data_IF_182042206398
#
_entry.id   IF_182042206398
#
_cell.length_a   1.000
_cell.length_b   1.000
_cell.length_c   1.000
_cell.angle_alpha   90.00
_cell.angle_beta   90.00
_cell.angle_gamma   90.00
#
_symmetry.space_group_name_H-M   'P 1'
#
loop_
_entity.id
_entity.type
_entity.pdbx_description
1 polymer ?
#
# COMPACT_ATOMS: atom_id res chain seq x y z
N UNK A 1 -5.35 -22.01 11.97
CA UNK A 1 -5.98 -20.57 12.13
C UNK A 1 -4.79 -20.42 13.15
N UNK A 2 -3.14 -19.64 11.76
CA UNK A 2 -2.36 -19.71 12.60
C UNK A 2 -2.16 -18.24 12.86
N UNK A 3 -2.22 -17.92 13.95
CA UNK A 3 -2.04 -16.31 14.24
C UNK A 3 -0.49 -16.54 14.56
N UNK A 4 0.37 -16.06 13.53
CA UNK A 4 1.67 -15.89 14.23
C UNK A 4 2.27 -14.99 15.43
N UNK A 5 1.83 -13.98 15.32
CA UNK A 5 1.82 -12.66 16.06
C UNK A 5 1.51 -12.88 17.40
N UNK A 6 1.64 -12.36 18.74
CA UNK A 6 1.89 -12.65 20.20
C UNK A 6 0.68 -11.97 20.26
N UNK A 7 0.37 -11.13 20.34
CA UNK A 7 -1.32 -10.17 20.43
C UNK A 7 -2.38 -10.97 19.31
N UNK A 8 -3.58 -10.69 19.82
CA UNK A 8 -5.02 -10.93 19.30
C UNK A 8 -4.85 -10.05 17.90
N UNK A 9 -4.92 -10.70 16.78
CA UNK A 9 -5.34 -10.01 15.94
C UNK A 9 -6.47 -9.78 16.01
N UNK A 10 -7.45 -8.43 15.95
CA UNK A 10 -9.02 -8.26 15.20
C UNK A 10 -9.06 -6.99 14.24
N UNK A 11 -9.80 -6.64 13.66
CA UNK A 11 -10.21 -5.33 13.13
C UNK A 11 -10.79 -4.15 14.49
N UNK A 12 -10.98 -2.99 14.88
CA UNK A 12 -11.17 -2.71 15.61
C UNK A 12 -12.67 -2.29 15.60
N UNK A 13 -12.98 -2.11 14.36
CA UNK A 13 -14.63 -2.02 13.70
C UNK A 13 -15.43 -3.11 13.52
N UNK A 14 -14.79 -4.39 14.28
CA UNK A 14 -15.84 -5.31 14.35
C UNK A 14 -15.58 -6.28 15.59
N UNK A 15 -16.61 -6.50 16.30
CA UNK A 15 -17.40 -7.09 17.31
C UNK A 15 -17.26 -8.71 16.79
N UNK A 16 -16.41 -9.66 17.61
CA UNK A 16 -16.22 -11.01 17.32
C UNK A 16 -17.64 -11.39 18.22
N UNK A 17 -17.73 -10.74 19.57
CA UNK A 17 -18.68 -11.71 20.42
C UNK A 17 -19.83 -11.11 20.15
N UNK A 18 -20.37 -11.12 19.21
CA UNK A 18 -22.18 -10.70 18.60
C UNK A 18 -22.31 -12.02 18.93
N UNK A 19 -23.29 -12.20 19.87
CA UNK A 19 -24.26 -13.68 19.90
C UNK A 19 -24.85 -14.23 18.99
N UNK A 20 -25.47 -13.26 17.40
CA UNK A 20 -26.15 -13.56 16.45
C UNK A 20 -24.94 -14.59 15.74
N UNK A 21 -24.02 -14.46 15.79
CA UNK A 21 -23.08 -14.97 14.99
C UNK A 21 -22.45 -16.46 15.89
N UNK A 22 -22.58 -16.57 16.81
CA UNK A 22 -22.29 -17.97 17.88
C UNK A 22 -23.00 -18.99 17.49
N UNK A 23 -23.99 -19.04 17.16
CA UNK A 23 -24.58 -20.04 16.93
C UNK A 23 -24.54 -20.49 15.59
N UNK A 24 -24.18 -19.69 14.38
CA UNK A 24 -23.94 -20.15 13.27
C UNK A 24 -23.03 -21.11 12.72
N UNK A 25 -23.38 -22.01 12.04
CA UNK A 25 -21.94 -22.99 11.51
C UNK A 25 -20.95 -22.96 10.50
N UNK A 26 -21.97 -21.66 9.69
CA UNK A 26 -20.76 -21.14 8.32
C UNK A 26 -20.75 -19.37 9.30
N UNK A 27 -19.08 -19.37 9.70
CA UNK A 27 -18.59 -18.58 9.83
C UNK A 27 -18.69 -17.39 8.23
N UNK A 28 -19.22 -16.65 7.67
CA UNK A 28 -19.19 -16.00 6.84
C UNK A 28 -18.63 -14.62 7.94
N UNK A 29 -17.22 -14.62 7.42
CA UNK A 29 -16.83 -13.35 8.36
C UNK A 29 -16.69 -12.52 8.22
N UNK A 30 -17.66 -11.54 9.48
CA UNK A 30 -17.70 -9.92 9.54
C UNK A 30 -16.68 -9.29 9.14
N UNK A 31 -16.10 -8.24 8.00
CA UNK A 31 -14.78 -8.23 7.95
C UNK A 31 -15.63 -6.19 7.75
N UNK A 32 -14.63 -6.06 8.06
CA UNK A 32 -14.40 -4.30 8.35
C UNK A 32 -13.63 -4.18 6.69
N UNK A 33 -14.25 -3.65 5.68
CA UNK A 33 -13.67 -3.02 4.66
C UNK A 33 -14.32 -1.46 4.59
N UNK A 34 -13.88 -0.46 4.00
CA UNK A 34 -14.26 1.14 3.00
C UNK A 34 -13.85 1.39 1.68
N UNK A 35 -15.01 1.99 0.79
CA UNK A 35 -14.06 2.98 0.04
C UNK A 35 -13.25 3.94 0.57
N UNK A 36 -12.10 3.99 -0.27
CA UNK A 36 -11.62 4.99 -0.12
C UNK A 36 -11.46 6.54 -1.01
N UNK A 37 -12.29 6.25 -1.73
CA UNK A 37 -12.71 7.22 -2.94
C UNK A 37 -11.28 7.10 -3.73
N UNK A 38 -11.91 9.06 -4.37
CA UNK A 38 -10.89 9.37 -5.48
C UNK A 38 -11.17 8.62 -6.80
N UNK A 39 -11.85 8.12 -6.91
CA UNK A 39 -11.93 7.04 -8.26
C UNK A 39 -11.16 5.67 -8.50
N UNK A 40 -10.37 5.05 -6.96
CA UNK A 40 -10.09 3.86 -6.66
C UNK A 40 -10.93 2.76 -6.23
N UNK A 41 -11.01 2.00 -6.91
CA UNK A 41 -11.41 0.46 -6.33
C UNK A 41 -11.34 -0.26 -5.27
N UNK A 42 -12.01 -0.64 -4.64
CA UNK A 42 -11.84 -1.31 -3.20
C UNK A 42 -10.50 -2.55 -4.10
N UNK A 43 -9.69 -2.61 -3.81
CA UNK A 43 -9.41 -4.80 -3.73
C UNK A 43 -10.44 -5.60 -3.31
N UNK A 44 -10.32 -7.29 -4.24
CA UNK A 44 -10.85 -8.13 -3.75
C UNK A 44 -10.28 -8.59 -2.67
N UNK A 45 -9.24 -8.87 -2.60
CA UNK A 45 -8.36 -9.04 -1.66
C UNK A 45 -8.77 -8.35 0.18
N UNK A 46 -8.83 -7.32 -0.07
CA UNK A 46 -9.75 -6.48 1.14
C UNK A 46 -10.97 -6.60 1.38
N UNK A 47 -11.77 -7.01 0.64
CA UNK A 47 -13.09 -7.78 1.04
C UNK A 47 -13.12 -8.81 1.62
N UNK A 48 -12.07 -9.57 0.93
CA UNK A 48 -12.71 -11.07 1.03
C UNK A 48 -11.32 -11.95 1.96
N UNK A 49 -10.22 -11.36 2.26
CA UNK A 49 -8.89 -11.80 3.03
C UNK A 49 -9.47 -12.24 4.25
N UNK A 50 -8.55 -12.29 4.68
CA UNK A 50 -8.41 -12.75 6.32
C UNK A 50 -7.06 -12.11 6.92
N UNK A 51 -6.72 -10.93 6.55
CA UNK A 51 -5.31 -10.63 7.22
C UNK A 51 -5.83 -9.09 7.91
N UNK A 52 -5.33 -8.81 8.77
CA UNK A 52 -5.61 -7.52 10.05
C UNK A 52 -4.19 -6.87 9.75
N UNK A 53 -4.52 -5.14 9.49
CA UNK A 53 -3.62 -4.40 9.20
C UNK A 53 -4.44 -3.26 9.54
N UNK A 54 -3.68 -2.42 10.76
CA UNK A 54 -4.60 -0.93 11.40
C UNK A 54 -3.99 -0.43 10.24
N UNK A 55 -2.84 -0.17 9.30
CA UNK A 55 -2.48 0.85 8.50
C UNK A 55 -3.32 0.96 7.26
N UNK A 56 -3.93 -0.09 7.07
CA UNK A 56 -4.59 -0.22 5.46
C UNK A 56 -5.89 0.63 5.37
N UNK A 57 -5.73 1.50 4.04
CA UNK A 57 -6.59 2.27 4.10
C UNK A 57 -7.44 1.39 3.71
N UNK A 58 -7.74 0.43 3.11
CA UNK A 58 -9.10 0.12 3.27
C UNK A 58 -10.04 -0.48 4.53
N UNK A 59 -8.79 -1.38 5.03
CA UNK A 59 -9.67 -2.61 5.99
C UNK A 59 -9.30 -1.41 7.72
N UNK A 60 -8.73 -0.40 7.36
CA UNK A 60 -8.12 0.26 8.42
C UNK A 60 -8.38 1.52 8.57
N UNK A 61 -8.38 2.62 10.06
CA UNK A 61 -9.08 3.74 10.20
C UNK A 61 -8.01 4.34 9.56
N UNK A 62 -7.13 4.26 7.99
CA UNK A 62 -6.43 5.81 7.73
C UNK A 62 -6.78 6.22 6.31
N UNK A 63 -7.09 7.54 6.46
CA UNK A 63 -7.38 7.93 5.32
C UNK A 63 -6.39 8.62 4.48
N UNK A 64 -6.71 8.68 3.18
CA UNK A 64 -5.89 9.23 2.22
C UNK A 64 -6.06 10.32 2.33
N UNK A 65 -5.36 11.21 1.99
CA UNK A 65 -5.48 12.76 1.46
C UNK A 65 -4.09 13.76 1.15
N UNK A 66 -4.42 14.75 0.21
CA UNK A 66 -3.56 15.48 -0.38
C UNK A 66 -2.98 14.51 -1.73
N UNK A 67 -1.54 14.63 -1.57
CA UNK A 67 -0.93 14.13 -3.04
C UNK A 67 -0.74 12.49 -2.89
N UNK A 68 -1.23 12.37 -4.34
CA UNK A 68 -1.26 11.19 -4.77
C UNK A 68 0.38 11.06 -5.77
N UNK A 69 1.34 10.37 -5.58
CA UNK A 69 2.36 9.92 -6.31
C UNK A 69 2.19 8.38 -7.38
N UNK A 70 3.22 8.84 -8.46
CA UNK A 70 3.29 7.53 -8.64
C UNK A 70 4.74 7.32 -9.35
N UNK A 71 5.16 6.14 -8.89
CA UNK A 71 6.69 4.91 -9.10
C UNK A 71 6.61 4.09 -8.84
N UNK A 72 8.11 3.33 -9.30
CA UNK A 72 8.27 2.14 -9.46
C UNK A 72 8.81 1.72 -8.24
N UNK A 73 8.30 0.58 -7.77
CA UNK A 73 9.03 -0.39 -6.33
C UNK A 73 10.22 -0.76 -6.72
N UNK A 74 10.91 -0.24 -5.88
CA UNK A 74 12.55 -0.56 -5.80
C UNK A 74 13.13 -2.06 -4.99
N UNK A 75 12.10 -2.07 -3.72
CA UNK A 75 12.44 -2.61 -2.38
C UNK A 75 11.39 -2.96 -1.92
N UNK A 76 11.21 -4.26 -1.82
CA UNK A 76 9.92 -4.97 -0.93
C UNK A 76 10.00 -5.94 0.49
N UNK A 77 11.50 -5.52 0.66
CA UNK A 77 12.18 -6.19 1.75
C UNK A 77 11.70 -6.03 3.26
N UNK A 78 11.07 -4.84 3.77
CA UNK A 78 10.27 -4.56 4.78
C UNK A 78 8.82 -5.11 4.76
N UNK A 79 8.66 -5.55 6.22
CA UNK A 79 7.11 -6.12 6.61
C UNK A 79 6.61 -5.19 6.28
N UNK A 80 5.47 -5.65 5.05
CA UNK A 80 4.49 -4.30 5.11
C UNK A 80 4.59 -2.97 4.49
N UNK A 81 5.93 -2.77 4.05
CA UNK A 81 6.53 -1.57 3.38
C UNK A 81 7.36 -1.79 2.67
N UNK A 82 7.23 -0.79 1.43
CA UNK A 82 7.64 -0.98 0.24
C UNK A 82 8.53 0.23 -0.04
N UNK A 83 9.67 0.69 -0.70
CA UNK A 83 10.08 1.77 -1.65
C UNK A 83 10.05 1.75 -2.34
N UNK A 84 9.57 3.15 -2.85
CA UNK A 84 9.31 3.09 -4.62
C UNK A 84 10.24 4.42 -4.85
N UNK A 85 10.87 4.40 -6.25
CA UNK A 85 11.35 5.46 -6.55
C UNK A 85 10.48 6.32 -7.72
N UNK A 86 10.82 7.90 -7.51
CA UNK A 86 10.40 8.84 -9.21
C UNK A 86 11.66 9.12 -9.17
N UNK A 87 11.54 9.04 -10.70
CA UNK A 87 13.05 9.49 -11.17
C UNK A 87 12.05 10.84 -12.22
N UNK A 88 12.53 11.44 -12.17
CA UNK A 88 12.34 13.27 -12.72
C UNK A 88 13.54 13.94 -13.52
N UNK A 89 13.25 14.80 -14.60
CA UNK A 89 14.48 15.36 -15.14
C UNK A 89 14.13 16.64 -14.07
N UNK A 90 15.93 17.06 -13.72
CA UNK A 90 15.41 18.65 -13.27
C UNK A 90 16.58 19.36 -14.24
N UNK A 91 16.01 20.54 -14.29
CA UNK A 91 16.40 21.40 -15.63
C UNK A 91 17.31 22.39 -15.01
N UNK A 92 18.64 22.48 -15.80
CA UNK A 92 19.49 23.59 -15.22
C UNK A 92 19.68 25.00 -16.33
N UNK A 93 19.16 25.73 -15.61
CA UNK A 93 19.10 26.96 -16.18
C UNK A 93 20.07 27.41 -17.09
N UNK A 94 21.45 27.82 -16.28
CA UNK A 94 22.78 27.86 -16.87
C UNK A 94 22.84 27.25 -18.78
N UNK A 95 22.94 26.12 -18.80
CA UNK A 95 23.26 24.99 -19.78
C UNK A 95 22.05 24.82 -20.41
N UNK A 96 20.44 24.99 -20.24
CA UNK A 96 19.31 24.71 -21.20
C UNK A 96 19.33 23.12 -21.26
N UNK A 97 19.95 22.71 -20.27
CA UNK A 97 19.47 21.03 -20.11
C UNK A 97 18.93 20.60 -19.17
N UNK A 98 18.52 19.03 -19.08
CA UNK A 98 18.11 18.23 -17.92
C UNK A 98 18.99 17.22 -17.35
N UNK A 99 19.21 17.26 -16.26
CA UNK A 99 19.84 16.45 -15.33
C UNK A 99 18.74 15.16 -14.43
N UNK A 100 18.85 13.70 -15.10
CA UNK A 100 18.13 12.78 -14.27
C UNK A 100 18.66 12.71 -12.06
N UNK A 101 17.78 13.28 -12.22
CA UNK A 101 17.82 12.75 -10.38
C UNK A 101 16.43 11.84 -10.30
N UNK A 102 15.99 11.50 -8.73
CA UNK A 102 15.67 10.42 -8.26
C UNK A 102 14.91 10.67 -6.95
N UNK A 103 14.30 10.66 -6.38
CA UNK A 103 13.41 10.41 -5.03
C UNK A 103 13.04 9.55 -4.46
N UNK A 104 13.39 8.42 -3.38
CA UNK A 104 13.05 7.46 -3.07
C UNK A 104 11.81 7.82 -1.56
N UNK A 105 11.03 7.23 -2.06
CA UNK A 105 9.56 7.10 -0.52
C UNK A 105 9.06 6.16 -0.22
N UNK A 106 9.45 5.71 1.04
CA UNK A 106 8.62 4.56 1.48
C UNK A 106 6.85 4.98 2.30
N UNK A 107 6.57 3.60 1.26
CA UNK A 107 5.38 3.44 1.14
C UNK A 107 5.04 2.47 1.99
N UNK A 108 3.82 2.14 3.21
CA UNK A 108 3.48 1.07 3.75
C UNK A 108 2.22 0.63 2.66
N UNK A 109 2.47 -0.81 2.06
CA UNK A 109 1.68 -1.81 1.65
C UNK A 109 0.99 -2.86 2.38
N UNK A 110 -0.15 -2.88 2.19
CA UNK A 110 -1.48 -3.39 2.90
C UNK A 110 -1.06 -4.79 2.49
N UNK A 111 -1.34 -5.87 3.34
CA UNK A 111 -1.50 -7.35 2.55
C UNK A 111 -2.62 -7.81 1.55
N UNK A 112 -3.87 -6.47 0.73
CA UNK A 112 -4.38 -6.54 0.17
C UNK A 112 -4.06 -6.56 -1.55
N UNK A 113 -2.39 -6.44 -1.44
CA UNK A 113 -1.63 -6.09 -2.61
C UNK A 113 0.06 -7.14 -2.47
N UNK A 114 -0.47 -7.89 -3.43
CA UNK A 114 0.75 -8.19 -3.91
C UNK A 114 1.75 -7.62 -4.63
N UNK A 115 3.08 -7.08 -4.52
CA UNK A 115 3.99 -6.36 -4.75
C UNK A 115 5.05 -6.79 -4.93
N UNK A 116 5.39 -6.89 -6.23
CA UNK A 116 6.93 -7.18 -6.87
C UNK A 116 8.02 -6.05 -7.35
N UNK A 117 9.01 -6.36 -6.88
CA UNK A 117 10.18 -5.29 -7.48
C UNK A 117 9.82 -5.17 -8.82
N UNK A 118 10.08 -3.54 -9.35
CA UNK A 118 9.55 -3.37 -10.66
C UNK A 118 8.19 -2.81 -11.26
N UNK A 119 7.28 -3.28 -10.18
CA UNK A 119 5.84 -2.94 -10.45
C UNK A 119 5.47 -1.29 -10.25
N UNK A 120 4.56 -0.59 -11.08
CA UNK A 120 4.41 0.63 -10.82
C UNK A 120 3.31 1.09 -10.05
N UNK A 121 3.39 1.80 -8.78
CA UNK A 121 2.90 1.85 -7.55
C UNK A 121 2.09 3.23 -7.60
N UNK A 122 0.80 3.29 -7.52
CA UNK A 122 0.03 4.60 -7.30
C UNK A 122 0.29 5.07 -5.61
N UNK A 123 0.68 5.80 -4.86
CA UNK A 123 0.80 5.75 -3.79
C UNK A 123 -0.24 7.30 -3.23
N UNK A 124 -0.59 6.91 -2.04
CA UNK A 124 -1.79 8.26 -1.49
C UNK A 124 -0.99 8.98 -0.32
N UNK A 125 -1.00 9.81 -0.07
CA UNK A 125 -0.51 10.92 0.98
C UNK A 125 -1.62 10.28 2.24
N UNK A 126 -0.94 9.67 3.24
CA UNK A 126 -1.86 9.35 4.37
C UNK A 126 -1.21 10.67 5.79
N UNK A 127 -1.67 10.25 6.89
CA UNK A 127 -1.39 10.88 8.46
C UNK A 127 0.18 10.29 8.66
N UNK A 128 1.57 10.40 9.03
CA UNK A 128 2.08 9.92 9.58
C UNK A 128 2.07 8.47 10.33
N UNK A 129 3.17 6.97 9.55
CA UNK A 129 2.21 5.88 10.04
C UNK A 129 3.57 5.31 10.82
N UNK A 130 4.97 6.26 10.34
CA UNK A 130 6.26 5.38 11.02
C UNK A 130 7.22 6.86 10.98
N UNK A 131 8.37 6.87 11.36
CA UNK A 131 8.85 7.97 11.22
C UNK A 131 9.06 8.34 9.61
N UNK A 132 9.14 7.49 8.56
CA UNK A 132 9.61 8.19 7.24
C UNK A 132 8.27 7.48 6.51
N UNK A 133 7.51 6.74 7.11
CA UNK A 133 6.31 6.45 6.08
C UNK A 133 5.14 7.27 6.17
N UNK A 134 4.78 8.15 5.24
CA UNK A 134 3.50 9.40 4.58
C UNK A 134 2.63 9.00 4.03
N UNK A 135 2.96 7.55 3.09
CA UNK A 135 1.53 7.25 2.12
C UNK A 135 1.74 5.68 2.23
N UNK A 136 0.42 5.67 1.80
CA UNK A 136 -0.29 4.01 1.46
C UNK A 136 0.12 3.94 0.07
N UNK A 137 0.36 2.56 -0.29
CA UNK A 137 -0.44 1.88 -1.73
C UNK A 137 -1.56 2.01 -1.86
N UNK A 138 -2.29 2.12 -2.69
CA UNK A 138 -3.68 2.73 -3.15
C UNK A 138 -3.80 1.88 -4.62
N UNK A 139 -3.25 1.97 -5.16
CA UNK A 139 -2.90 0.86 -6.45
C UNK A 139 -1.63 0.34 -7.64
N UNK A 140 -1.54 -1.22 -7.67
CA UNK A 140 -0.95 -1.96 -8.08
C UNK A 140 -0.96 -1.59 -9.45
N UNK A 141 -0.25 -1.34 -10.36
CA UNK A 141 0.17 -1.61 -11.90
C UNK A 141 1.11 -3.05 -12.00
N UNK A 142 1.14 -4.20 -12.18
CA UNK A 142 2.12 -5.17 -12.56
C UNK A 142 2.82 -4.88 -13.68
N UNK A 143 4.05 -4.87 -13.17
CA UNK A 143 5.20 -4.62 -14.78
C UNK A 143 6.13 -5.43 -14.61
N UNK A 144 6.44 -6.08 -16.03
CA UNK A 144 7.57 -6.58 -15.75
C UNK A 144 8.63 -6.24 -16.25
N UNK A 145 10.20 -6.57 -15.10
CA UNK A 145 11.87 -5.72 -15.50
C UNK A 145 12.37 -6.90 -15.94
N UNK A 146 13.32 -6.48 -16.61
CA UNK A 146 14.18 -7.37 -16.85
C UNK A 146 15.77 -6.65 -16.31
N UNK A 147 16.21 -7.67 -15.28
CA UNK A 147 17.21 -6.93 -14.97
C UNK A 147 17.30 -6.23 -13.31
N UNK A 148 18.33 -5.20 -13.09
CA UNK A 148 18.03 -4.70 -11.47
C UNK A 148 17.05 -3.62 -11.86
N UNK A 149 16.28 -3.23 -10.90
CA UNK A 149 15.10 -2.46 -10.63
C UNK A 149 15.61 -1.39 -10.36
N UNK A 150 16.84 -1.04 -9.97
CA UNK A 150 17.76 0.39 -9.74
C UNK A 150 18.65 0.86 -10.80
N UNK A 151 18.47 0.35 -11.80
CA UNK A 151 18.93 0.79 -13.42
C UNK A 151 18.12 0.87 -14.24
N UNK A 152 16.73 0.44 -13.75
CA UNK A 152 15.67 1.17 -14.62
C UNK A 152 15.16 2.51 -14.30
N UNK A 153 15.34 3.24 -15.49
CA UNK A 153 14.72 4.71 -15.63
C UNK A 153 13.24 4.88 -16.33
N UNK A 154 12.38 5.44 -15.99
CA UNK A 154 10.75 5.35 -16.10
C UNK A 154 10.23 6.80 -15.36
N UNK A 155 9.93 7.80 -16.69
CA UNK A 155 9.31 9.11 -16.02
C UNK A 155 7.90 8.72 -15.91
N UNK A 156 7.64 9.15 -14.48
CA UNK A 156 6.19 9.21 -14.10
C UNK A 156 5.62 10.56 -13.50
#
# INVERSE_FOLDING_TARGET
MDQTEKSFQKQDAVFIGSKRLLGKKSKKACRYWRNVGLGFTTPKEAKEGNFVDKKCPFTGNVSIRGKILKGMCISTKMKRTIVIRRNYLHYIKKFHRFEKRHSNLPVHCSPAFEVTEGDIITAGQCRPLAKTVRFNVVKVDKNQIFGSARKQFALF
#
